data_IF_933413867493
#
_entry.id   IF_933413867493
#
_cell.length_a   1.000
_cell.length_b   1.000
_cell.length_c   1.000
_cell.angle_alpha   90.00
_cell.angle_beta   90.00
_cell.angle_gamma   90.00
#
_symmetry.space_group_name_H-M   'P 1'
#
loop_
_entity.id
_entity.type
_entity.pdbx_description
1 polymer ?
#
# COMPACT_ATOMS: atom_id res chain seq x y z
N UNK A 1 8.42 -1.61 -5.89
CA UNK A 1 8.96 -0.54 -6.13
C UNK A 1 8.13 0.34 -5.11
N UNK A 2 6.28 0.20 -5.20
CA UNK A 2 5.65 1.50 -4.38
C UNK A 2 6.62 1.39 -2.99
N UNK A 3 6.66 0.06 -2.24
CA UNK A 3 7.46 0.02 -1.04
C UNK A 3 8.53 1.14 -0.50
N UNK A 4 8.93 0.81 -1.97
CA UNK A 4 10.32 1.85 -1.59
C UNK A 4 10.24 3.12 -1.51
N UNK A 5 9.10 3.56 -2.27
CA UNK A 5 8.46 4.82 -1.86
C UNK A 5 8.08 5.13 -0.62
N UNK A 6 7.02 4.46 -0.27
CA UNK A 6 5.92 4.23 0.90
C UNK A 6 6.81 4.91 2.57
N UNK A 7 7.91 3.43 2.28
CA UNK A 7 9.11 3.60 3.07
C UNK A 7 9.45 4.64 3.86
N UNK A 8 10.48 5.59 2.92
CA UNK A 8 10.58 7.12 3.39
C UNK A 8 9.14 8.14 3.60
N UNK A 9 7.90 7.84 2.82
CA UNK A 9 7.07 8.66 3.00
C UNK A 9 6.21 8.51 4.36
N UNK A 10 6.46 7.15 4.78
CA UNK A 10 5.51 7.21 6.16
C UNK A 10 6.56 7.59 6.99
N UNK A 11 7.71 7.63 7.13
CA UNK A 11 8.31 8.40 8.48
C UNK A 11 8.52 9.79 8.00
N UNK A 12 8.20 10.15 6.55
CA UNK A 12 8.04 12.03 6.46
C UNK A 12 6.30 11.82 7.46
N UNK A 13 5.02 11.17 7.07
CA UNK A 13 4.06 11.87 7.13
C UNK A 13 3.32 11.49 8.46
N UNK A 14 4.29 10.19 8.91
CA UNK A 14 3.52 9.71 10.33
C UNK A 14 3.16 10.66 10.69
N UNK A 15 4.18 11.66 11.45
CA UNK A 15 4.01 12.70 12.41
C UNK A 15 2.59 13.78 12.33
N UNK A 16 2.65 13.69 10.79
CA UNK A 16 1.10 15.05 9.91
C UNK A 16 0.00 14.33 10.53
N UNK A 17 -0.16 13.28 11.04
CA UNK A 17 -1.72 12.23 11.04
C UNK A 17 -1.68 10.98 9.99
N UNK A 18 -0.60 10.90 9.14
CA UNK A 18 -0.74 9.88 7.91
C UNK A 18 -0.68 8.27 8.25
N UNK A 19 -1.34 7.36 8.29
CA UNK A 19 -0.81 6.02 8.19
C UNK A 19 -0.84 5.00 7.50
N UNK A 20 -0.03 4.26 7.02
CA UNK A 20 0.15 3.45 6.34
C UNK A 20 -0.25 1.86 6.54
N UNK A 21 -0.53 1.07 5.96
CA UNK A 21 -1.01 -0.94 6.65
C UNK A 21 -0.70 -1.22 5.14
N UNK A 22 0.39 -2.06 4.92
CA UNK A 22 0.71 -2.82 4.02
C UNK A 22 -0.32 -4.48 4.52
N UNK A 23 -0.98 -4.51 2.57
CA UNK A 23 -1.34 -6.23 3.19
C UNK A 23 -0.88 -7.12 1.89
N UNK A 24 -0.41 -7.73 2.58
CA UNK A 24 0.37 -8.83 1.97
C UNK A 24 -0.58 -9.77 1.40
N UNK A 25 -0.32 -10.76 -0.03
CA UNK A 25 -0.78 -11.97 -0.39
C UNK A 25 0.10 -12.75 -0.91
N UNK A 26 0.53 -13.57 0.03
CA UNK A 26 1.56 -14.60 -0.11
C UNK A 26 1.03 -15.92 -1.28
N UNK A 27 1.95 -16.73 -1.78
CA UNK A 27 1.39 -17.99 -2.31
C UNK A 27 1.25 -19.32 -1.60
N UNK A 28 2.04 -19.02 -0.04
CA UNK A 28 1.36 -20.53 0.83
C UNK A 28 0.60 -19.45 1.98
N UNK A 29 -0.47 -20.07 2.48
CA UNK A 29 -0.79 -19.43 4.14
C UNK A 29 0.09 -20.02 4.94
N UNK A 30 0.93 -21.06 4.64
CA UNK A 30 1.94 -21.41 6.02
C UNK A 30 3.29 -20.18 6.31
N UNK A 31 2.31 -19.71 7.41
CA UNK A 31 3.18 -18.57 8.41
C UNK A 31 5.37 -19.03 8.11
N UNK A 32 5.15 -20.46 8.35
CA UNK A 32 6.61 -20.80 8.52
C UNK A 32 6.99 -20.92 7.00
N UNK A 33 6.42 -20.60 5.62
CA UNK A 33 7.22 -20.08 4.59
C UNK A 33 7.05 -18.76 4.41
N UNK A 34 5.46 -18.02 4.70
CA UNK A 34 5.31 -16.28 4.49
C UNK A 34 5.84 -15.39 5.38
N UNK A 35 5.98 -16.69 6.11
CA UNK A 35 6.52 -14.82 7.92
C UNK A 35 8.09 -14.66 7.36
N UNK A 36 9.01 -15.70 7.22
CA UNK A 36 10.30 -15.39 7.27
C UNK A 36 10.34 -14.28 5.32
N UNK A 37 9.73 -14.62 4.72
CA UNK A 37 9.58 -13.95 3.17
C UNK A 37 9.18 -12.37 3.74
N UNK A 38 8.06 -11.70 4.61
CA UNK A 38 7.81 -10.68 4.90
C UNK A 38 8.66 -10.04 5.58
N UNK A 39 9.44 -10.75 6.75
CA UNK A 39 10.24 -10.17 7.48
C UNK A 39 11.27 -9.68 6.73
N UNK A 40 12.18 -10.58 5.74
CA UNK A 40 13.39 -10.25 4.96
C UNK A 40 12.47 -9.04 4.06
N UNK A 41 11.63 -9.17 3.34
CA UNK A 41 11.08 -8.12 2.35
C UNK A 41 11.04 -6.81 3.37
N UNK A 42 10.66 -6.74 4.56
CA UNK A 42 10.42 -5.57 5.53
C UNK A 42 11.88 -4.77 5.81
N UNK A 43 12.77 -5.35 6.31
CA UNK A 43 14.18 -5.29 6.37
C UNK A 43 15.17 -5.13 5.39
N UNK A 44 15.08 -5.45 4.13
CA UNK A 44 15.67 -5.31 2.88
C UNK A 44 14.90 -3.51 2.02
N UNK A 45 13.56 -3.08 2.68
CA UNK A 45 13.10 -2.28 2.10
C UNK A 45 13.11 -1.13 2.80
N UNK A 46 13.62 -1.47 4.58
CA UNK A 46 13.49 -0.52 5.24
C UNK A 46 11.83 0.30 5.64
N UNK A 47 11.10 -1.02 5.88
CA UNK A 47 9.27 -0.65 6.37
C UNK A 47 9.37 -0.74 7.68
N UNK A 48 9.29 0.32 7.88
CA UNK A 48 8.27 0.94 9.72
C UNK A 48 6.73 0.88 9.64
N UNK A 49 6.10 1.03 8.34
CA UNK A 49 4.24 0.37 8.96
C UNK A 49 4.01 -0.84 8.54
N UNK A 50 3.05 -0.68 9.60
CA UNK A 50 2.68 -2.47 9.76
C UNK A 50 2.17 -2.94 8.43
N UNK A 51 2.81 -4.17 8.42
CA UNK A 51 2.80 -5.18 7.06
C UNK A 51 1.99 -6.59 7.03
N UNK A 52 0.67 -6.66 7.18
CA UNK A 52 -0.27 -7.97 7.20
C UNK A 52 -0.04 -8.32 6.57
N UNK A 53 -0.17 -10.12 7.34
CA UNK A 53 -0.15 -11.01 5.67
C UNK A 53 -1.95 -11.47 5.90
N UNK A 54 -2.29 -11.79 4.59
CA UNK A 54 -4.18 -11.60 4.35
C UNK A 54 -4.32 -12.91 4.21
N UNK A 55 -3.49 -13.55 3.29
CA UNK A 55 -3.74 -15.09 2.70
C UNK A 55 -3.08 -14.81 1.35
N UNK A 56 -3.80 -15.78 0.48
CA UNK A 56 -3.00 -16.55 -0.71
C UNK A 56 -3.82 -15.39 -1.84
N UNK A 57 -3.53 -15.15 -2.94
CA UNK A 57 -3.86 -13.68 -4.23
C UNK A 57 -4.94 -14.80 -4.93
N UNK A 58 -6.05 -15.49 -4.40
CA UNK A 58 -7.34 -16.08 -4.43
C UNK A 58 -8.29 -14.97 -4.48
N UNK A 59 -8.85 -14.61 -5.90
CA UNK A 59 -10.08 -14.06 -5.76
C UNK A 59 -11.19 -13.86 -4.42
N UNK A 60 -11.63 -15.16 -3.82
CA UNK A 60 -12.41 -15.37 -2.69
C UNK A 60 -11.50 -14.68 -1.40
N UNK A 61 -10.17 -15.21 -1.10
CA UNK A 61 -9.64 -14.25 0.01
C UNK A 61 -9.54 -12.75 -0.16
N UNK A 62 -9.61 -12.58 -1.07
CA UNK A 62 -9.56 -11.18 -1.64
C UNK A 62 -10.49 -10.40 -1.27
N UNK A 63 -11.76 -11.21 -1.77
CA UNK A 63 -12.80 -10.58 -1.74
C UNK A 63 -13.32 -10.70 -0.24
N UNK A 64 -12.81 -11.26 1.04
CA UNK A 64 -13.03 -11.36 2.24
C UNK A 64 -12.50 -10.69 3.23
N UNK A 65 -11.50 -10.39 2.69
CA UNK A 65 -10.21 -9.51 2.83
C UNK A 65 -10.23 -7.80 2.61
N UNK A 66 -10.78 -7.79 1.73
CA UNK A 66 -11.35 -6.33 1.22
C UNK A 66 -12.70 -6.97 0.27
N UNK A 67 -13.41 -6.47 0.52
CA UNK A 67 -15.00 -6.48 0.39
C UNK A 67 -15.63 -5.53 -0.77
N UNK A 68 -14.47 -4.14 -0.09
CA UNK A 68 -15.17 -3.05 -0.69
C UNK A 68 -14.16 -3.16 -2.71
N UNK A 69 -13.88 -4.19 -2.69
CA UNK A 69 -13.33 -4.31 -3.88
C UNK A 69 -14.00 -5.25 -4.99
N UNK A 70 -14.43 -5.33 -5.52
CA UNK A 70 -15.47 -6.62 -6.62
C UNK A 70 -14.55 -7.09 -7.38
N UNK A 71 -13.23 -6.57 -7.39
CA UNK A 71 -12.06 -7.69 -8.52
C UNK A 71 -10.80 -6.73 -8.00
N UNK A 72 -9.68 -7.89 -8.01
CA UNK A 72 -8.19 -7.15 -7.75
C UNK A 72 -7.77 -7.19 -9.54
N UNK A 73 -7.59 -6.30 -9.85
CA UNK A 73 -6.99 -5.85 -11.03
C UNK A 73 -5.43 -5.66 -11.41
N UNK A 74 -5.16 -6.27 -9.98
CA UNK A 74 -3.76 -5.90 -9.86
C UNK A 74 -2.55 -5.64 -8.82
N UNK A 75 -1.34 -5.82 -9.07
CA UNK A 75 -0.57 -5.70 -7.59
C UNK A 75 0.47 -4.30 -7.95
N UNK A 76 0.73 -3.72 -7.00
CA UNK A 76 0.14 -3.34 -6.12
C UNK A 76 -1.43 -2.35 -6.33
N UNK A 77 -1.89 -2.57 -5.45
CA UNK A 77 -3.30 -1.75 -5.36
C UNK A 77 -3.41 -0.89 -3.87
N UNK A 78 -4.04 0.56 -4.14
CA UNK A 78 -3.88 1.42 -3.44
C UNK A 78 -4.54 2.18 -2.95
N UNK A 79 -5.19 2.28 -1.47
CA UNK A 79 -6.42 2.83 -1.44
C UNK A 79 -5.96 3.76 -0.47
N UNK A 80 -6.87 5.21 -0.43
CA UNK A 80 -6.59 6.09 -0.16
C UNK A 80 -7.89 6.26 0.91
N UNK A 81 -7.72 6.75 2.13
CA UNK A 81 -9.10 6.80 2.95
C UNK A 81 -9.02 7.79 3.80
N UNK A 82 -10.01 8.44 3.76
CA UNK A 82 -10.13 9.49 4.61
C UNK A 82 -10.39 9.71 6.23
N UNK A 83 -10.02 10.87 6.80
CA UNK A 83 -10.21 11.06 8.23
C UNK A 83 -11.59 9.94 8.61
N UNK A 84 -12.85 9.94 7.94
CA UNK A 84 -13.68 9.59 8.24
C UNK A 84 -14.44 8.31 7.63
N UNK A 85 -13.29 7.66 7.18
CA UNK A 85 -12.81 6.40 6.53
C UNK A 85 -13.91 5.55 5.04
N UNK A 86 -13.57 6.98 4.62
CA UNK A 86 -14.33 6.87 3.17
C UNK A 86 -13.02 6.92 1.98
N UNK A 87 -13.15 5.22 1.08
CA UNK A 87 -12.26 5.03 0.22
C UNK A 87 -12.38 6.68 -0.51
N UNK A 88 -11.49 7.74 -0.74
CA UNK A 88 -11.25 8.80 -1.69
C UNK A 88 -10.63 8.14 -3.10
N UNK A 89 -9.74 7.48 -3.07
CA UNK A 89 -8.52 6.91 -4.35
C UNK A 89 -8.65 5.85 -4.42
N UNK A 90 -8.79 4.94 -5.27
CA UNK A 90 -7.79 3.98 -6.01
C UNK A 90 -7.18 3.83 -6.84
N UNK A 91 -5.74 3.38 -6.61
CA UNK A 91 -4.86 3.68 -7.49
C UNK A 91 -4.66 1.94 -7.91
N UNK A 92 -4.54 1.29 -9.26
CA UNK A 92 -3.83 -0.15 -9.45
C UNK A 92 -2.47 0.28 -10.18
N UNK A 93 -1.37 -0.54 -9.90
CA UNK A 93 -0.34 -0.34 -10.48
C UNK A 93 0.57 0.79 -9.83
N UNK A 94 1.82 0.34 -10.34
CA UNK A 94 2.92 1.79 -9.75
C UNK A 94 3.72 1.85 -11.03
N UNK A 95 3.96 3.33 -11.05
CA UNK A 95 4.90 3.79 -11.95
C UNK A 95 6.34 3.61 -11.62
N UNK A 96 7.01 3.16 -11.22
CA UNK A 96 8.26 3.33 -10.76
C UNK A 96 9.39 4.34 -11.64
N UNK A 97 10.63 4.05 -10.77
CA UNK A 97 11.36 5.20 -11.14
C UNK A 97 11.99 5.27 -12.23
N UNK A 98 12.15 4.09 -12.77
CA UNK A 98 12.19 3.51 -14.44
C UNK A 98 11.49 3.96 -15.48
N UNK A 99 9.87 4.89 -14.83
CA UNK A 99 8.99 5.53 -16.12
C UNK A 99 9.67 7.14 -16.31
N UNK A 100 10.75 7.61 -15.45
CA UNK A 100 11.30 9.03 -15.78
C UNK A 100 9.68 9.85 -15.34
N UNK A 101 9.46 10.85 -16.07
CA UNK A 101 7.85 11.41 -15.90
C UNK A 101 6.90 10.79 -15.25
N UNK A 102 6.43 9.72 -15.46
CA UNK A 102 5.26 9.39 -15.23
C UNK A 102 5.24 8.56 -13.66
N UNK A 103 6.75 8.29 -13.25
CA UNK A 103 7.23 8.57 -11.82
C UNK A 103 6.97 9.63 -10.76
N UNK A 104 7.36 10.37 -11.59
CA UNK A 104 7.28 12.00 -11.06
C UNK A 104 6.02 12.26 -10.78
N UNK A 105 5.60 12.52 -12.13
CA UNK A 105 4.06 12.51 -11.53
C UNK A 105 2.96 11.91 -10.75
N UNK A 106 3.12 10.96 -10.78
CA UNK A 106 2.66 9.80 -9.54
C UNK A 106 2.78 9.97 -8.33
N UNK A 107 3.65 10.24 -8.24
CA UNK A 107 4.24 10.97 -6.53
C UNK A 107 4.05 12.40 -6.38
N UNK A 108 4.23 13.10 -7.36
CA UNK A 108 3.26 14.66 -7.16
C UNK A 108 2.02 14.54 -6.47
N UNK A 109 0.60 13.61 -7.80
CA UNK A 109 -0.40 13.27 -7.13
C UNK A 109 -0.75 13.03 -6.33
N UNK A 110 -0.03 11.51 -5.72
CA UNK A 110 0.06 11.04 -4.46
C UNK A 110 -0.49 11.91 -3.18
N UNK A 111 1.26 12.54 -3.31
CA UNK A 111 1.06 13.26 -2.27
C UNK A 111 0.65 14.85 -2.38
N UNK A 112 -0.17 15.45 -3.16
CA UNK A 112 -0.78 16.41 -3.21
C UNK A 112 -2.29 15.90 -2.96
N UNK A 113 -3.19 14.80 -2.71
CA UNK A 113 -4.09 14.08 -2.54
C UNK A 113 -4.02 13.92 -0.88
N UNK A 114 -2.99 13.44 -0.76
CA UNK A 114 -2.54 12.81 0.83
C UNK A 114 -2.32 14.20 1.76
N UNK A 115 -1.74 15.68 1.04
CA UNK A 115 -2.42 16.70 1.68
C UNK A 115 -3.35 17.69 1.72
N UNK A 116 -3.99 17.24 0.71
CA UNK A 116 -5.36 17.50 0.48
C UNK A 116 -6.52 16.67 1.90
N UNK A 117 -6.09 15.90 1.88
CA UNK A 117 -6.87 15.25 3.07
C UNK A 117 -6.81 15.04 4.06
N UNK A 118 -5.44 15.92 4.40
CA UNK A 118 -4.57 16.13 5.60
C UNK A 118 -5.61 17.54 6.29
N UNK A 119 -5.51 18.72 5.04
CA UNK A 119 -6.25 19.79 5.49
C UNK A 119 -8.13 19.73 5.94
N UNK A 120 -8.84 18.60 5.05
CA UNK A 120 -9.83 18.23 5.75
C UNK A 120 -9.91 18.10 6.71
N UNK A 121 -11.45 18.88 7.22
CA UNK A 121 -11.69 18.53 9.03
C UNK A 121 -12.50 17.11 9.32
#
# INVERSE_FOLDING_TARGET
DESRYLAPFYKKYQSKGVEVIGIAFENSTDLVIAGPKMDNFQKKIGITYPLLFAGTPEDQTIAQVLPMLSKMNGYPTTFIIDKKGIVREIHTGFSGPGTGKYYADWITEFEHTIQSLLAEK
#
